data_IF_353202881683
#
_entry.id   IF_353202881683
#
_cell.length_a   1.000
_cell.length_b   1.000
_cell.length_c   1.000
_cell.angle_alpha   90.00
_cell.angle_beta   90.00
_cell.angle_gamma   90.00
#
_symmetry.space_group_name_H-M   'P 1'
#
loop_
_entity.id
_entity.type
_entity.pdbx_description
1 polymer ?
#
# COMPACT_ATOMS: atom_id res chain seq x y z
N UNK A 1 -42.71 -1.69 -50.24
CA UNK A 1 -42.32 -2.82 -49.11
C UNK A 1 -40.94 -2.89 -49.31
N UNK A 2 -40.14 -1.98 -49.07
CA UNK A 2 -38.88 -2.13 -48.81
C UNK A 2 -38.04 -1.74 -47.34
N UNK A 3 -37.99 -2.97 -47.35
CA UNK A 3 -37.00 -3.72 -45.70
C UNK A 3 -35.70 -2.90 -45.84
N UNK A 4 -35.32 -1.83 -45.53
CA UNK A 4 -33.79 -1.56 -45.10
C UNK A 4 -33.60 -1.90 -43.56
N UNK A 5 -32.64 -3.56 -43.20
CA UNK A 5 -32.55 -3.27 -42.07
C UNK A 5 -31.64 -2.41 -41.54
N UNK A 6 -31.75 -1.77 -40.73
CA UNK A 6 -30.90 -0.79 -40.18
C UNK A 6 -29.69 -1.68 -39.69
N UNK A 7 -29.02 -2.28 -40.25
CA UNK A 7 -27.59 -3.14 -39.59
C UNK A 7 -27.03 -2.34 -38.24
N UNK A 8 -27.34 -3.25 -36.87
CA UNK A 8 -27.09 -2.98 -35.32
C UNK A 8 -25.50 -2.10 -35.57
N UNK A 9 -25.41 -1.45 -36.16
CA UNK A 9 -23.83 -0.26 -36.14
C UNK A 9 -23.67 -0.23 -34.02
N UNK A 10 -24.13 -1.05 -33.60
CA UNK A 10 -23.59 -0.97 -32.45
C UNK A 10 -22.41 -1.06 -31.97
N UNK A 11 -21.34 -0.27 -32.51
CA UNK A 11 -20.22 -0.20 -32.02
C UNK A 11 -20.07 -0.79 -30.65
N UNK A 12 -19.64 -1.78 -30.31
CA UNK A 12 -18.38 -2.07 -29.43
C UNK A 12 -17.64 -1.49 -29.79
N UNK A 13 -17.19 -0.58 -29.55
CA UNK A 13 -16.27 0.10 -28.67
C UNK A 13 -16.08 -0.72 -27.51
N UNK A 14 -16.01 -1.71 -26.97
CA UNK A 14 -14.88 -2.62 -26.20
C UNK A 14 -13.56 -1.62 -25.66
N UNK A 15 -13.76 -0.04 -25.20
CA UNK A 15 -12.75 0.49 -24.24
C UNK A 15 -11.80 -0.69 -23.74
N UNK A 16 -10.60 -1.25 -24.57
CA UNK A 16 -9.22 -1.72 -23.85
C UNK A 16 -9.37 -0.98 -23.35
N UNK A 17 -9.69 -0.83 -21.92
CA UNK A 17 -9.17 -0.42 -20.83
C UNK A 17 -8.23 -0.82 -20.45
N UNK A 18 -7.06 -0.97 -21.20
CA UNK A 18 -5.62 -1.06 -21.02
C UNK A 18 -5.34 -0.51 -19.76
N UNK A 19 -5.57 -1.84 -18.45
CA UNK A 19 -4.93 -1.64 -17.32
C UNK A 19 -3.93 -0.90 -17.26
N UNK A 20 -3.95 0.16 -16.23
CA UNK A 20 -2.35 0.68 -16.18
C UNK A 20 -1.69 0.09 -15.38
N UNK A 21 -0.57 -0.60 -15.73
CA UNK A 21 0.70 -1.49 -15.06
C UNK A 21 0.97 -0.17 -13.88
N UNK A 22 1.07 -0.54 -12.43
CA UNK A 22 2.02 0.04 -11.80
C UNK A 22 3.15 -0.20 -12.03
N UNK A 23 4.54 0.94 -11.45
CA UNK A 23 5.57 0.77 -11.41
C UNK A 23 5.83 0.98 -10.03
N UNK A 24 7.06 0.31 -9.08
CA UNK A 24 7.47 0.65 -8.31
C UNK A 24 8.90 1.38 -8.26
N UNK A 25 9.07 2.64 -8.56
CA UNK A 25 10.36 3.42 -8.21
C UNK A 25 10.65 3.55 -6.42
N UNK A 26 11.89 3.00 -6.80
CA UNK A 26 12.55 3.12 -5.01
C UNK A 26 13.53 4.57 -5.68
N UNK A 27 13.44 5.45 -4.64
CA UNK A 27 14.14 6.62 -4.74
C UNK A 27 15.69 6.77 -3.63
N UNK A 28 15.11 6.24 -2.46
CA UNK A 28 15.74 5.91 -1.39
C UNK A 28 15.90 4.62 -0.28
N UNK A 29 16.48 3.99 0.11
CA UNK A 29 16.48 3.46 1.31
C UNK A 29 17.27 3.82 2.58
N UNK A 30 17.18 4.35 3.48
CA UNK A 30 17.72 4.77 4.31
C UNK A 30 17.34 4.12 6.04
N UNK A 31 18.93 3.85 6.23
CA UNK A 31 18.60 3.06 7.79
C UNK A 31 18.66 1.46 8.10
N UNK A 32 18.22 0.90 6.90
CA UNK A 32 17.77 -0.89 6.38
C UNK A 32 19.26 -1.35 6.91
N UNK A 33 20.20 -0.96 6.24
CA UNK A 33 21.75 -1.88 6.56
C UNK A 33 21.40 -2.86 5.89
N UNK A 34 22.02 -3.91 6.70
CA UNK A 34 22.16 -5.81 6.03
C UNK A 34 20.79 -5.57 5.44
N UNK A 35 19.56 -5.12 5.87
CA UNK A 35 18.31 -5.60 5.41
C UNK A 35 17.71 -5.20 4.24
N UNK A 36 18.87 -4.32 3.37
CA UNK A 36 18.41 -3.97 2.03
C UNK A 36 18.02 -4.74 0.92
N UNK A 37 18.51 -5.74 0.89
CA UNK A 37 18.04 -6.87 -0.18
C UNK A 37 16.23 -7.60 0.32
N UNK A 38 16.30 -7.80 1.86
CA UNK A 38 15.31 -8.24 2.11
C UNK A 38 14.02 -7.16 1.93
N UNK A 39 14.49 -5.89 1.92
CA UNK A 39 13.31 -4.74 1.56
C UNK A 39 13.14 -4.64 0.07
N UNK A 40 13.88 -5.32 -1.14
CA UNK A 40 13.66 -4.90 -2.11
C UNK A 40 13.11 -6.43 -3.03
N UNK A 41 13.20 -7.56 -1.85
CA UNK A 41 12.08 -8.18 -2.09
C UNK A 41 10.30 -8.19 -1.57
N UNK A 42 10.30 -7.43 -0.38
CA UNK A 42 9.13 -6.65 -0.58
C UNK A 42 8.33 -5.91 -1.07
N UNK A 43 9.41 -4.64 -1.78
CA UNK A 43 8.90 -4.16 -2.88
C UNK A 43 8.46 -4.91 -4.43
N UNK A 44 9.19 -5.93 -4.92
CA UNK A 44 8.54 -6.31 -5.72
C UNK A 44 7.50 -7.25 -5.74
N UNK A 45 7.64 -7.76 -4.33
CA UNK A 45 6.36 -8.06 -3.99
C UNK A 45 5.20 -7.31 -3.67
N UNK A 46 5.00 -6.43 -3.22
CA UNK A 46 4.21 -5.60 -3.52
C UNK A 46 3.52 -4.93 -4.98
N UNK A 47 4.45 -4.43 -5.90
CA UNK A 47 4.64 -4.24 -7.38
C UNK A 47 3.63 -5.27 -7.86
N UNK A 48 3.81 -6.62 -7.82
CA UNK A 48 3.27 -7.35 -8.32
C UNK A 48 2.40 -7.60 -7.70
N UNK A 49 1.92 -7.07 -6.66
CA UNK A 49 0.44 -7.64 -5.74
C UNK A 49 -0.18 -6.51 -6.99
N UNK A 50 0.00 -5.60 -6.33
CA UNK A 50 -0.65 -3.96 -6.78
C UNK A 50 -1.50 -4.12 -8.56
N UNK A 51 -0.86 -4.97 -9.28
CA UNK A 51 -1.00 -5.69 -10.57
C UNK A 51 -1.60 -6.78 -11.20
N UNK A 52 -2.09 -7.50 -9.90
CA UNK A 52 -2.36 -8.75 -9.90
C UNK A 52 -4.41 -8.65 -9.62
N UNK A 53 -5.06 -9.38 -11.00
CA UNK A 53 -6.49 -9.47 -10.35
C UNK A 53 -7.43 -9.55 -8.89
N UNK A 54 -6.28 -10.52 -8.45
CA UNK A 54 -7.00 -10.87 -6.81
C UNK A 54 -7.13 -9.64 -6.02
N UNK A 55 -5.56 -8.41 -6.01
CA UNK A 55 -5.79 -7.55 -5.64
C UNK A 55 -6.81 -6.28 -6.16
N UNK A 56 -7.21 -6.35 -7.45
CA UNK A 56 -8.17 -5.57 -7.85
C UNK A 56 -9.32 -6.17 -7.19
N UNK A 57 -9.97 -7.28 -7.18
CA UNK A 57 -11.17 -7.88 -6.54
C UNK A 57 -11.27 -8.12 -4.63
N UNK A 58 -10.23 -8.04 -4.16
CA UNK A 58 -10.13 -7.84 -2.85
C UNK A 58 -10.59 -6.57 -2.68
N UNK A 59 -10.29 -5.62 -3.61
CA UNK A 59 -10.25 -4.05 -3.19
C UNK A 59 -11.66 -4.03 -3.34
N UNK A 60 -12.03 -4.54 -4.55
CA UNK A 60 -13.40 -4.15 -4.41
C UNK A 60 -14.82 -5.06 -3.73
N UNK A 61 -14.10 -6.21 -2.56
CA UNK A 61 -15.07 -6.78 -2.19
C UNK A 61 -14.53 -5.87 -1.01
N UNK A 62 -13.97 -5.41 -0.88
CA UNK A 62 -13.77 -4.24 0.84
C UNK A 62 -14.82 -3.86 0.81
N UNK A 63 -16.04 -3.59 1.85
CA UNK A 63 -17.41 -3.03 2.42
C UNK A 63 -16.79 -1.76 2.44
N UNK A 64 -17.36 -0.50 1.80
CA UNK A 64 -17.22 0.68 1.89
C UNK A 64 -17.45 1.76 3.18
N UNK A 65 -17.61 1.37 4.06
CA UNK A 65 -18.16 1.78 5.39
C UNK A 65 -17.79 2.91 6.05
N UNK A 66 -16.51 3.27 5.90
CA UNK A 66 -16.33 4.61 5.85
C UNK A 66 -14.94 5.01 5.06
N UNK A 67 -14.96 5.11 3.88
CA UNK A 67 -14.35 5.43 3.11
C UNK A 67 -14.23 6.88 1.91
N UNK A 68 -14.71 8.27 2.66
CA UNK A 68 -14.51 8.88 2.36
C UNK A 68 -16.01 9.36 1.35
N UNK A 69 -16.76 8.18 1.33
CA UNK A 69 -17.73 8.44 0.71
C UNK A 69 -17.37 7.41 -1.17
N UNK A 70 -16.31 7.08 -1.57
CA UNK A 70 -16.28 6.58 -2.29
C UNK A 70 -16.48 5.24 -2.58
N UNK A 71 -16.73 4.32 -3.63
CA UNK A 71 -17.07 3.46 -4.22
C UNK A 71 -15.90 2.54 -4.27
N UNK A 72 -15.65 1.12 -4.24
CA UNK A 72 -14.97 0.42 -4.23
C UNK A 72 -14.20 0.32 -5.75
N UNK A 73 -15.07 0.90 -6.91
CA UNK A 73 -14.49 0.71 -7.64
C UNK A 73 -13.88 1.62 -7.86
N UNK A 74 -14.17 3.47 -7.14
CA UNK A 74 -13.34 4.17 -7.08
C UNK A 74 -11.99 4.37 -6.64
N UNK A 75 -11.86 3.82 -5.54
CA UNK A 75 -10.87 3.68 -4.83
C UNK A 75 -9.85 2.59 -5.07
N UNK A 76 -10.28 1.45 -6.19
CA UNK A 76 -9.03 0.75 -6.86
C UNK A 76 -8.65 2.08 -7.94
N UNK A 77 -9.87 2.71 -8.37
CA UNK A 77 -9.23 3.74 -9.61
C UNK A 77 -7.99 4.49 -9.04
N UNK A 78 -8.51 5.26 -8.16
CA UNK A 78 -7.24 6.09 -7.04
C UNK A 78 -6.37 5.55 -6.56
N UNK A 79 -6.00 3.92 -6.11
CA UNK A 79 -4.68 3.42 -5.86
C UNK A 79 -3.74 3.25 -7.28
N UNK A 80 -5.17 2.61 -8.11
CA UNK A 80 -4.10 2.27 -9.25
C UNK A 80 -3.61 3.78 -10.42
N UNK A 81 -4.38 4.53 -10.17
CA UNK A 81 -3.71 5.81 -10.82
C UNK A 81 -2.49 6.46 -10.74
N UNK A 82 -1.93 5.72 -8.68
CA UNK A 82 -0.86 6.19 -8.13
C UNK A 82 -0.56 7.99 -8.27
N UNK A 83 -1.56 8.86 -8.21
CA UNK A 83 -1.07 9.90 -7.98
C UNK A 83 -0.99 10.72 -6.63
N UNK A 84 0.00 10.65 -6.30
CA UNK A 84 0.64 10.38 -4.53
C UNK A 84 -0.02 11.88 -4.28
N UNK A 85 -0.24 12.00 -3.17
CA UNK A 85 -0.50 13.23 -2.82
C UNK A 85 0.37 14.05 -2.07
N UNK A 86 1.01 13.48 -1.01
CA UNK A 86 2.07 13.18 -0.04
C UNK A 86 3.61 13.01 -0.81
N UNK A 87 4.14 13.87 -1.53
CA UNK A 87 5.43 13.39 -1.43
C UNK A 87 6.62 14.52 -0.89
N UNK A 88 8.02 14.48 -1.11
CA UNK A 88 8.69 15.05 -0.85
C UNK A 88 9.17 16.22 -1.64
N UNK A 89 8.67 17.79 -1.06
CA UNK A 89 8.91 18.93 -1.66
C UNK A 89 9.64 19.20 -3.33
N UNK A 90 9.96 19.02 -3.34
CA UNK A 90 11.23 18.97 -4.49
C UNK A 90 10.76 17.42 -5.47
N UNK A 91 9.89 16.68 -5.14
CA UNK A 91 9.48 15.93 -6.09
C UNK A 91 8.35 15.92 -6.68
N UNK A 92 7.77 14.98 -8.05
CA UNK A 92 6.71 15.32 -9.11
C UNK A 92 5.73 13.96 -9.31
N UNK A 93 4.62 13.90 -8.20
CA UNK A 93 4.15 12.77 -8.52
C UNK A 93 3.44 12.45 -10.07
N UNK A 94 4.16 11.22 -10.49
CA UNK A 94 3.90 10.61 -11.72
C UNK A 94 2.51 9.59 -11.52
N UNK A 95 1.62 9.87 -12.39
CA UNK A 95 0.56 8.49 -12.25
C UNK A 95 0.78 7.45 -12.96
N UNK A 96 0.74 6.32 -12.38
CA UNK A 96 1.55 4.69 -12.46
C UNK A 96 2.05 4.55 -11.60
N UNK A 97 2.79 5.70 -10.89
CA UNK A 97 4.85 5.24 -10.29
C UNK A 97 4.20 5.51 -9.01
N UNK A 98 4.53 4.32 -8.21
CA UNK A 98 4.65 4.67 -7.06
C UNK A 98 5.84 4.75 -6.66
N UNK A 99 6.09 6.15 -6.18
CA UNK A 99 7.32 6.49 -5.66
C UNK A 99 7.78 6.32 -4.04
N UNK A 100 8.95 5.10 -4.30
CA UNK A 100 9.45 4.66 -2.68
C UNK A 100 10.94 5.62 -1.84
N UNK A 101 10.48 6.30 -0.96
CA UNK A 101 11.30 6.87 -0.07
C UNK A 101 11.26 6.22 1.04
N UNK A 102 12.13 5.01 1.22
CA UNK A 102 11.55 4.29 2.83
C UNK A 102 12.94 4.35 3.56
N UNK A 103 12.55 4.90 4.77
CA UNK A 103 13.56 5.23 5.84
C UNK A 103 13.28 4.07 7.53
N UNK A 104 14.56 3.62 7.89
CA UNK A 104 14.05 3.60 9.38
C UNK A 104 13.92 4.68 10.31
N UNK A 105 13.30 4.71 11.30
CA UNK A 105 13.27 5.77 12.53
C UNK A 105 14.30 5.59 13.55
N UNK A 106 15.15 7.28 13.12
CA UNK A 106 15.88 7.48 14.01
C UNK A 106 15.34 7.42 15.93
N UNK A 107 15.04 6.59 16.56
CA UNK A 107 14.45 5.90 17.57
C UNK A 107 15.33 7.07 18.91
N UNK A 108 16.28 7.08 18.98
CA UNK A 108 17.71 7.52 19.62
C UNK A 108 17.83 9.15 18.91
N UNK A 109 16.97 10.02 17.91
CA UNK A 109 17.08 11.09 17.55
C UNK A 109 16.22 11.40 17.53
N UNK A 110 15.56 12.26 15.73
CA UNK A 110 14.12 13.09 15.54
C UNK A 110 13.08 12.50 15.59
N UNK A 111 13.00 11.00 15.87
CA UNK A 111 12.12 10.20 16.06
C UNK A 111 11.95 9.47 17.54
N UNK A 112 12.22 9.93 18.39
CA UNK A 112 12.25 9.68 19.85
C UNK A 112 11.28 9.61 20.59
N UNK A 113 10.22 10.41 20.16
CA UNK A 113 8.60 10.17 20.33
C UNK A 113 7.96 8.94 20.45
N UNK A 114 8.69 8.07 19.17
CA UNK A 114 8.21 6.79 18.70
C UNK A 114 9.08 5.79 19.14
N UNK A 115 9.64 5.89 20.14
CA UNK A 115 10.81 4.78 20.89
C UNK A 115 9.91 3.59 21.76
N UNK A 116 9.08 4.23 22.00
CA UNK A 116 8.46 3.10 23.31
C UNK A 116 7.37 2.18 22.31
N UNK A 117 6.98 2.52 21.19
CA UNK A 117 6.28 2.23 20.18
C UNK A 117 6.88 0.88 19.37
N UNK A 118 8.46 1.44 19.61
CA UNK A 118 9.36 0.36 18.71
C UNK A 118 9.79 -0.51 19.02
N UNK A 119 10.25 -0.60 20.84
CA UNK A 119 10.46 -1.40 21.61
C UNK A 119 9.44 -2.24 22.22
N UNK A 120 8.16 -2.18 22.59
CA UNK A 120 7.42 -3.04 23.01
C UNK A 120 6.85 -3.71 22.31
N UNK A 121 6.64 -5.10 22.22
CA UNK A 121 6.25 -6.10 20.95
C UNK A 121 4.95 -5.70 21.36
N UNK A 122 4.16 -5.51 20.33
CA UNK A 122 2.62 -5.50 20.22
C UNK A 122 2.29 -6.61 20.38
N UNK A 123 0.94 -6.92 20.84
CA UNK A 123 0.05 -8.43 20.94
C UNK A 123 -0.13 -9.25 19.27
N UNK A 124 0.24 -8.23 18.27
CA UNK A 124 -0.17 -7.94 16.90
C UNK A 124 1.46 -8.18 16.09
N UNK A 125 2.65 -8.51 16.82
CA UNK A 125 3.88 -8.69 16.80
C UNK A 125 4.58 -6.54 16.70
N UNK A 126 5.98 -6.70 16.38
CA UNK A 126 6.24 -4.72 16.82
C UNK A 126 5.15 -4.09 15.78
N UNK A 127 4.74 -3.53 16.31
CA UNK A 127 4.10 -2.36 15.68
C UNK A 127 4.59 -1.59 14.55
N UNK A 128 3.97 -1.56 13.32
CA UNK A 128 3.82 -0.87 12.20
C UNK A 128 3.62 0.27 12.78
N UNK A 129 4.68 1.06 12.97
CA UNK A 129 4.27 2.65 12.95
C UNK A 129 4.76 3.20 11.65
N UNK A 130 3.54 3.31 10.94
CA UNK A 130 3.63 4.33 9.96
C UNK A 130 3.52 5.99 10.12
N UNK A 131 4.61 6.32 10.05
CA UNK A 131 4.61 7.96 11.06
C UNK A 131 4.50 8.88 9.47
N UNK A 132 4.75 8.79 8.53
CA UNK A 132 5.43 9.59 7.39
C UNK A 132 4.63 10.01 6.22
N UNK A 133 3.50 8.82 5.87
CA UNK A 133 3.48 8.62 4.61
C UNK A 133 2.41 9.71 4.40
N UNK A 134 1.80 10.34 5.46
CA UNK A 134 0.44 11.40 5.43
C UNK A 134 1.46 13.02 5.77
N UNK A 135 2.33 12.68 5.64
CA UNK A 135 3.32 14.06 5.54
C UNK A 135 4.30 14.77 5.02
N UNK A 136 5.85 13.93 4.98
CA UNK A 136 6.71 14.55 3.94
C UNK A 136 6.78 13.06 2.75
N UNK A 137 6.18 12.29 2.84
CA UNK A 137 6.12 11.46 1.80
C UNK A 137 7.36 10.26 1.98
N UNK A 138 7.92 10.15 3.25
CA UNK A 138 8.59 9.45 3.69
C UNK A 138 7.81 8.00 3.82
N UNK A 139 7.98 6.60 3.59
CA UNK A 139 7.71 5.44 4.52
C UNK A 139 8.71 4.99 5.81
N UNK A 140 8.26 5.27 6.99
CA UNK A 140 9.00 4.89 7.77
C UNK A 140 8.70 3.61 8.72
N UNK A 141 9.86 3.40 8.85
CA UNK A 141 9.67 1.57 9.94
C UNK A 141 10.79 1.41 11.12
N UNK A 142 9.50 1.03 11.96
CA UNK A 142 10.71 1.08 13.66
C UNK A 142 11.91 -0.05 12.95
N UNK A 143 13.30 0.29 13.56
CA UNK A 143 14.11 -0.57 13.15
C UNK A 143 13.66 -2.06 13.61
N UNK A 144 13.26 -2.15 15.11
CA UNK A 144 12.96 -3.69 15.50
C UNK A 144 11.75 -4.28 14.78
N UNK A 145 10.76 -3.96 14.39
CA UNK A 145 10.26 -4.78 13.13
C UNK A 145 10.69 -4.84 11.93
N UNK A 146 11.43 -3.90 11.54
CA UNK A 146 12.48 -4.38 10.45
C UNK A 146 13.27 -5.35 10.70
N UNK A 147 14.10 -5.57 11.67
CA UNK A 147 15.08 -6.41 12.03
C UNK A 147 14.07 -8.05 12.43
N UNK A 148 13.11 -7.74 13.23
CA UNK A 148 12.31 -9.41 13.00
C UNK A 148 11.98 -9.96 12.48
N UNK A 149 10.93 -8.94 11.21
CA UNK A 149 10.39 -9.79 9.60
C UNK A 149 11.71 -9.90 8.89
N UNK A 150 12.91 -9.45 9.04
CA UNK A 150 14.33 -9.93 8.64
C UNK A 150 14.28 -11.21 8.66
N UNK A 151 14.94 -11.08 10.24
CA UNK A 151 14.77 -13.06 11.17
C UNK A 151 14.02 -13.72 10.53
N UNK A 152 12.75 -13.69 10.56
CA UNK A 152 11.44 -14.47 9.86
C UNK A 152 11.41 -14.83 8.74
N UNK A 153 12.28 -14.21 7.60
CA UNK A 153 11.96 -13.73 6.16
C UNK A 153 10.20 -13.30 6.15
N UNK A 154 9.80 -12.64 7.05
CA UNK A 154 8.76 -12.33 6.34
C UNK A 154 8.72 -11.39 5.63
N UNK A 155 8.86 -11.30 4.29
CA UNK A 155 8.90 -9.63 3.64
C UNK A 155 7.37 -9.42 3.02
N UNK A 156 6.74 -10.70 3.46
CA UNK A 156 5.00 -10.11 3.11
C UNK A 156 4.41 -9.01 3.99
N UNK A 157 4.64 -9.10 5.23
CA UNK A 157 4.68 -8.55 6.44
C UNK A 157 5.19 -7.46 5.83
N UNK A 158 6.11 -6.83 5.41
CA UNK A 158 7.00 -5.43 5.34
C UNK A 158 6.33 -5.50 4.13
N UNK A 159 5.83 -5.79 2.58
CA UNK A 159 5.16 -5.30 1.92
C UNK A 159 3.70 -4.67 1.94
N UNK A 160 2.72 -5.43 2.95
CA UNK A 160 1.65 -4.91 3.45
C UNK A 160 1.86 -3.30 4.54
N UNK A 161 3.15 -3.32 5.16
CA UNK A 161 3.68 -2.21 5.90
C UNK A 161 3.98 -1.13 4.75
N UNK A 162 4.41 -1.13 3.44
CA UNK A 162 4.50 -0.36 2.24
C UNK A 162 3.29 0.04 1.52
N UNK A 163 1.99 -0.89 1.38
CA UNK A 163 0.77 -1.20 0.95
C UNK A 163 -0.02 -0.37 2.53
N UNK A 164 0.28 -0.22 3.69
CA UNK A 164 0.02 0.47 4.62
C UNK A 164 -0.11 2.21 4.10
N UNK A 165 0.97 2.72 4.30
CA UNK A 165 1.93 3.37 4.17
C UNK A 165 1.71 4.25 2.57
N UNK A 166 1.89 3.26 1.54
CA UNK A 166 1.33 3.87 0.08
C UNK A 166 -0.15 4.79 0.61
N UNK A 167 -0.95 4.26 1.29
CA UNK A 167 -2.41 4.72 1.31
C UNK A 167 -2.56 5.85 2.10
N UNK A 168 -1.80 6.28 3.07
CA UNK A 168 -1.60 7.34 3.38
C UNK A 168 -0.88 8.48 2.47
N UNK A 169 -0.13 8.17 1.68
CA UNK A 169 0.73 8.99 0.80
C UNK A 169 -0.33 9.15 -0.62
N UNK A 170 -1.28 8.68 -0.61
CA UNK A 170 -2.57 9.09 -1.31
C UNK A 170 -3.47 10.22 -0.83
N UNK A 171 -3.15 10.18 0.45
CA UNK A 171 -4.06 11.23 1.19
C UNK A 171 -5.33 10.38 2.06
N UNK A 172 -5.31 8.85 2.28
CA UNK A 172 -6.24 8.12 3.48
C UNK A 172 -5.40 8.09 4.54
N UNK A 173 -6.27 8.27 5.53
CA UNK A 173 -6.04 8.58 6.74
C UNK A 173 -6.76 7.31 7.40
N UNK A 174 -6.43 7.32 9.22
CA UNK A 174 -7.03 6.54 9.96
C UNK A 174 -8.17 7.28 10.89
N UNK A 175 -9.46 7.33 9.88
CA UNK A 175 -10.98 7.84 10.64
C UNK A 175 -10.52 7.56 12.01
N UNK A 176 -10.52 8.93 12.53
CA UNK A 176 -10.55 8.81 14.69
C UNK A 176 -11.39 9.83 15.04
N UNK A 177 -12.83 9.28 14.68
CA UNK A 177 -14.10 9.87 15.66
C UNK A 177 -13.97 8.54 16.81
N UNK A 178 -13.61 9.01 18.07
CA UNK A 178 -13.88 8.26 18.98
C UNK A 178 -13.72 6.76 19.17
N UNK A 179 -12.41 6.30 19.09
CA UNK A 179 -12.91 4.96 18.94
C UNK A 179 -10.89 4.48 19.51
N UNK A 180 -10.88 3.04 19.93
CA UNK A 180 -10.36 2.22 21.07
C UNK A 180 -9.57 1.60 19.91
N UNK A 181 -8.30 0.96 20.29
CA UNK A 181 -7.06 0.32 19.45
C UNK A 181 -7.73 -0.61 18.22
N UNK A 182 -8.96 -1.41 18.76
CA UNK A 182 -9.59 -2.35 17.87
C UNK A 182 -10.24 -1.96 16.38
N UNK A 183 -10.75 -0.41 16.65
CA UNK A 183 -10.94 0.02 15.78
C UNK A 183 -10.16 0.57 14.28
N UNK A 184 -8.73 1.13 14.87
CA UNK A 184 -7.59 0.95 13.83
C UNK A 184 -7.51 -0.29 12.65
N UNK A 185 -7.28 -1.64 13.12
CA UNK A 185 -7.56 -2.68 12.37
C UNK A 185 -8.91 -2.27 11.52
N UNK A 186 -9.66 -1.78 11.82
CA UNK A 186 -10.94 -1.47 10.51
C UNK A 186 -10.71 -0.80 9.51
N UNK A 187 -9.80 0.25 9.43
CA UNK A 187 -9.88 1.39 9.01
C UNK A 187 -9.02 0.97 7.18
N UNK A 188 -9.36 1.68 6.24
CA UNK A 188 -8.95 0.92 5.12
C UNK A 188 -7.57 1.10 5.03
N UNK A 189 -6.50 1.83 5.29
CA UNK A 189 -5.52 1.88 5.01
C UNK A 189 -4.88 0.88 5.31
N UNK A 190 -5.47 0.03 7.07
CA UNK A 190 -5.39 -1.52 7.48
C UNK A 190 -5.42 -2.70 6.24
N UNK A 191 -6.82 -2.26 5.88
CA UNK A 191 -7.43 -3.32 5.50
C UNK A 191 -6.45 -3.41 4.13
N UNK A 192 -6.00 -2.39 3.30
CA UNK A 192 -5.32 -2.78 2.19
C UNK A 192 -3.97 -3.31 2.70
N UNK A 193 -3.15 -2.88 4.07
CA UNK A 193 -2.34 -3.60 4.09
C UNK A 193 -2.02 -4.90 4.64
N UNK A 194 -3.13 -5.35 5.23
CA UNK A 194 -4.02 -6.75 5.23
C UNK A 194 -4.15 -7.58 4.34
N UNK A 195 -4.51 -7.14 2.95
CA UNK A 195 -4.78 -7.40 1.70
C UNK A 195 -3.76 -7.81 0.99
N UNK A 196 -2.42 -6.91 1.16
CA UNK A 196 -1.03 -6.54 0.36
C UNK A 196 -0.71 -7.99 0.97
N UNK A 197 -0.51 -7.83 2.04
CA UNK A 197 0.46 -9.00 3.07
C UNK A 197 -0.21 -10.82 2.76
N UNK A 198 -1.46 -10.97 2.54
CA UNK A 198 -1.75 -12.49 2.58
C UNK A 198 -2.01 -12.29 1.27
N UNK A 199 -1.92 -11.95 0.23
CA UNK A 199 -1.35 -12.01 -1.33
C UNK A 199 -0.38 -12.48 -1.60
N UNK A 200 0.75 -11.70 -0.56
CA UNK A 200 1.89 -11.88 -1.32
C UNK A 200 2.42 -13.38 -0.52
N UNK A 201 1.70 -13.70 0.74
CA UNK A 201 1.84 -15.14 1.02
C UNK A 201 1.47 -15.95 0.61
N UNK A 202 0.22 -15.81 0.08
CA UNK A 202 -0.53 -16.51 -0.96
C UNK A 202 0.43 -16.92 -2.17
N UNK A 203 0.72 -15.95 -2.81
CA UNK A 203 1.80 -15.93 -4.40
C UNK A 203 2.91 -16.92 -3.82
N UNK A 204 4.00 -16.72 -2.64
CA UNK A 204 5.39 -17.12 -2.78
C UNK A 204 4.99 -19.04 -1.59
N UNK A 205 3.42 -19.37 -1.58
CA UNK A 205 3.16 -20.57 -0.91
C UNK A 205 3.09 -21.35 -2.31
N UNK A 206 2.50 -20.48 -3.62
CA UNK A 206 2.01 -21.46 -4.83
C UNK A 206 3.25 -21.64 -5.60
N UNK A 207 4.19 -21.30 -5.55
CA UNK A 207 5.34 -20.97 -5.97
C UNK A 207 6.68 -21.85 -5.92
N UNK A 208 6.48 -22.35 -4.13
CA UNK A 208 7.31 -23.66 -4.08
C UNK A 208 6.54 -25.27 -4.46
#
# INVERSE_FOLDING_TARGET
MNKIILFLGFLLSSQLCLSQKITIKVHSITGYGKHTEFAQKAFKAFELVLNSEEFKEGIKAMKAEKIKGYTPEQLYGIIMKAHEKNIPKDSIATDGIVDLWVRTLEINGRDSRWKDNCEKPSIFGNQTIGIDGAGDGFMAICPTALEHWASTNDFAALAGHYAHEYMHVLGFDHYRLLSSQSWREKTFVYKVGYLVKDLVRKMNSTNL
#
